data_IF_107493026632
#
_entry.id   IF_107493026632
#
_cell.length_a   1.000
_cell.length_b   1.000
_cell.length_c   1.000
_cell.angle_alpha   90.00
_cell.angle_beta   90.00
_cell.angle_gamma   90.00
#
_symmetry.space_group_name_H-M   'P 1'
#
loop_
_entity.id
_entity.type
_entity.pdbx_description
1 polymer ?
#
# COMPACT_ATOMS: atom_id res chain seq x y z
N UNK A 1 -18.11 43.97 -49.09
CA UNK A 1 -19.22 44.97 -49.04
C UNK A 1 -20.45 43.83 -49.21
N UNK A 2 -20.90 44.03 -48.75
CA UNK A 2 -22.42 43.40 -48.25
C UNK A 2 -22.63 41.44 -48.28
N UNK A 3 -23.08 41.61 -46.89
CA UNK A 3 -23.30 39.84 -46.21
C UNK A 3 -24.10 39.35 -47.02
N UNK A 4 -24.51 38.03 -46.95
CA UNK A 4 -25.78 37.14 -46.82
C UNK A 4 -25.24 36.22 -46.44
N UNK A 5 -25.72 36.19 -44.59
CA UNK A 5 -25.82 35.13 -44.02
C UNK A 5 -27.08 34.14 -44.14
N UNK A 6 -26.81 32.74 -44.94
CA UNK A 6 -27.75 31.67 -44.93
C UNK A 6 -27.75 31.10 -43.24
N UNK A 7 -28.93 31.16 -43.01
CA UNK A 7 -29.02 30.47 -41.82
C UNK A 7 -29.75 28.93 -42.73
N UNK A 8 -29.05 27.63 -42.00
CA UNK A 8 -29.25 26.30 -42.03
C UNK A 8 -30.07 26.01 -40.86
N UNK A 9 -30.62 25.18 -40.74
CA UNK A 9 -31.76 24.93 -40.13
C UNK A 9 -31.36 23.44 -39.25
N UNK A 10 -31.57 23.63 -37.97
CA UNK A 10 -31.62 22.61 -36.57
C UNK A 10 -32.54 21.68 -36.99
N UNK A 11 -32.54 20.39 -37.51
CA UNK A 11 -33.85 19.65 -37.77
C UNK A 11 -33.22 18.34 -36.24
N UNK A 12 -34.39 19.15 -34.70
CA UNK A 12 -34.01 18.35 -33.46
C UNK A 12 -34.94 17.06 -34.02
N UNK A 13 -34.86 15.32 -34.32
CA UNK A 13 -35.61 14.62 -33.85
C UNK A 13 -35.55 14.21 -33.06
N UNK A 14 -36.73 13.94 -31.75
CA UNK A 14 -36.97 13.49 -31.03
C UNK A 14 -37.74 12.28 -30.84
N UNK A 15 -36.78 10.78 -31.10
CA UNK A 15 -37.33 9.65 -30.73
C UNK A 15 -38.27 9.31 -29.49
N UNK A 16 -39.50 9.78 -29.07
CA UNK A 16 -39.60 8.82 -27.84
C UNK A 16 -40.46 7.76 -28.23
N UNK A 17 -39.92 6.67 -28.30
CA UNK A 17 -40.76 5.60 -27.66
C UNK A 17 -41.51 5.33 -26.60
N UNK A 18 -42.75 5.43 -25.90
CA UNK A 18 -43.41 4.96 -24.92
C UNK A 18 -43.84 3.63 -25.37
N UNK A 19 -43.33 2.51 -24.56
CA UNK A 19 -43.32 1.08 -24.68
C UNK A 19 -44.41 0.55 -23.21
N UNK A 20 -45.46 0.37 -22.90
CA UNK A 20 -46.34 -0.31 -22.11
C UNK A 20 -46.44 -1.80 -22.03
N UNK A 21 -46.70 -2.75 -21.19
CA UNK A 21 -47.38 -3.85 -20.88
C UNK A 21 -46.53 -5.09 -20.50
N UNK A 22 -46.09 -5.63 -19.39
CA UNK A 22 -46.22 -6.97 -18.77
C UNK A 22 -45.81 -7.20 -17.46
N UNK A 23 -46.96 -7.62 -16.54
CA UNK A 23 -46.96 -7.66 -15.16
C UNK A 23 -46.55 -9.32 -15.40
N UNK A 24 -45.98 -9.56 -14.21
CA UNK A 24 -46.05 -11.36 -13.73
C UNK A 24 -44.76 -11.73 -13.31
N UNK A 25 -44.23 -11.94 -12.05
CA UNK A 25 -43.61 -12.46 -11.60
C UNK A 25 -42.77 -12.69 -10.44
N UNK A 26 -43.76 -13.05 -9.20
CA UNK A 26 -43.18 -12.96 -7.35
C UNK A 26 -42.05 -14.47 -7.93
N UNK A 27 -41.16 -13.72 -6.81
CA UNK A 27 -40.12 -14.65 -6.32
C UNK A 27 -39.78 -13.96 -4.88
N UNK A 28 -40.19 -14.72 -4.10
CA UNK A 28 -40.02 -14.31 -2.38
C UNK A 28 -38.48 -14.53 -1.70
N UNK A 29 -37.82 -13.94 -0.70
CA UNK A 29 -36.70 -13.37 -0.78
C UNK A 29 -35.37 -15.07 -0.32
N UNK A 30 -34.72 -14.80 -0.77
CA UNK A 30 -33.58 -15.91 -0.77
C UNK A 30 -32.79 -15.26 0.89
N UNK A 31 -32.78 -16.03 1.60
CA UNK A 31 -32.58 -15.70 3.19
C UNK A 31 -30.93 -15.64 3.22
N UNK A 32 -30.58 -14.35 4.11
CA UNK A 32 -29.19 -14.68 4.10
C UNK A 32 -28.80 -15.45 5.04
N UNK A 33 -26.85 -16.22 5.01
CA UNK A 33 -26.65 -16.75 5.74
C UNK A 33 -25.78 -15.81 7.20
N UNK A 34 -26.64 -16.60 7.68
CA UNK A 34 -25.83 -16.23 9.66
C UNK A 34 -24.44 -16.73 9.38
N UNK A 35 -23.45 -15.78 9.67
CA UNK A 35 -22.53 -16.29 9.99
C UNK A 35 -22.25 -16.72 11.60
N UNK A 36 -22.09 -17.67 12.07
CA UNK A 36 -21.73 -18.36 13.20
C UNK A 36 -20.64 -18.20 13.81
N UNK A 37 -20.49 -17.39 15.02
CA UNK A 37 -19.24 -16.90 15.97
C UNK A 37 -18.80 -18.15 16.35
N UNK A 38 -17.95 -18.94 16.47
CA UNK A 38 -16.84 -19.91 17.15
C UNK A 38 -16.54 -19.34 18.86
N UNK A 39 -17.53 -20.11 19.47
CA UNK A 39 -17.18 -19.51 21.11
C UNK A 39 -16.00 -19.61 21.43
N UNK A 40 -15.37 -18.87 22.16
CA UNK A 40 -14.30 -18.55 23.00
C UNK A 40 -14.66 -19.48 24.79
N UNK A 41 -13.80 -21.11 24.56
CA UNK A 41 -13.80 -21.72 25.84
C UNK A 41 -13.11 -20.52 26.82
N UNK A 42 -13.37 -19.73 27.81
CA UNK A 42 -12.98 -19.47 29.03
C UNK A 42 -12.59 -20.56 29.86
N UNK A 43 -11.79 -20.93 30.16
CA UNK A 43 -11.17 -21.50 31.55
C UNK A 43 -10.77 -21.17 32.84
N UNK A 44 -12.51 -21.42 33.94
CA UNK A 44 -11.62 -21.12 35.09
C UNK A 44 -11.14 -21.41 36.17
N UNK A 45 -10.64 -21.27 37.40
CA UNK A 45 -9.95 -21.65 37.86
C UNK A 45 -10.73 -22.40 39.64
N UNK A 46 -10.39 -23.02 39.99
CA UNK A 46 -10.22 -23.41 41.39
C UNK A 46 -9.64 -24.78 42.38
N UNK A 47 -9.78 -24.96 43.23
CA UNK A 47 -8.53 -23.80 44.44
C UNK A 47 -7.98 -24.95 45.15
N UNK A 48 -7.24 -23.87 46.26
CA UNK A 48 -6.65 -23.96 47.26
C UNK A 48 -6.10 -25.61 48.20
N UNK A 49 -5.10 -25.83 48.33
CA UNK A 49 -4.87 -26.64 49.80
C UNK A 49 -3.35 -26.51 50.61
N UNK A 50 -3.11 -26.14 51.68
CA UNK A 50 -2.18 -25.51 52.42
C UNK A 50 -1.23 -26.28 52.74
N UNK A 51 -0.16 -25.56 53.31
CA UNK A 51 0.99 -25.96 54.54
C UNK A 51 1.87 -27.36 54.40
N UNK A 52 3.35 -26.92 54.92
CA UNK A 52 3.98 -26.74 56.33
C UNK A 52 5.41 -27.39 55.55
N UNK A 53 6.32 -26.36 56.01
CA UNK A 53 7.80 -26.04 56.32
C UNK A 53 7.79 -27.35 57.99
N UNK A 54 9.11 -27.41 57.96
CA UNK A 54 10.46 -26.68 58.60
C UNK A 54 11.44 -26.69 58.09
N UNK A 55 12.57 -25.89 58.38
CA UNK A 55 14.14 -25.55 58.67
C UNK A 55 14.16 -26.98 58.61
N UNK A 56 16.37 -27.27 58.72
CA UNK A 56 16.89 -26.73 58.50
C UNK A 56 18.19 -27.52 58.44
N UNK A 57 19.15 -27.14 57.42
CA UNK A 57 20.64 -27.34 57.23
C UNK A 57 20.98 -26.54 56.21
N UNK A 58 22.47 -25.61 56.66
CA UNK A 58 23.44 -25.63 55.28
C UNK A 58 24.26 -26.00 56.36
N UNK A 59 25.64 -26.55 55.80
CA UNK A 59 27.17 -25.35 55.36
C UNK A 59 27.39 -25.56 54.03
N UNK A 60 28.07 -24.14 54.04
CA UNK A 60 29.52 -24.46 53.25
C UNK A 60 29.63 -24.76 51.33
N UNK A 61 29.91 -23.04 50.93
CA UNK A 61 31.20 -22.73 50.64
C UNK A 61 31.58 -23.55 48.79
N UNK A 62 30.79 -23.14 47.93
CA UNK A 62 32.10 -22.84 46.91
C UNK A 62 31.08 -21.48 45.92
N UNK A 63 32.10 -20.66 45.49
CA UNK A 63 31.69 -19.69 44.31
C UNK A 63 33.08 -19.64 44.09
N UNK A 64 33.64 -19.24 42.19
CA UNK A 64 32.64 -18.60 41.64
C UNK A 64 32.27 -18.97 40.37
N UNK A 65 31.58 -18.95 39.16
CA UNK A 65 31.07 -18.73 37.92
C UNK A 65 30.72 -17.69 37.39
N UNK A 66 31.58 -16.90 36.95
CA UNK A 66 31.17 -15.88 36.21
C UNK A 66 30.30 -16.21 35.10
N UNK A 67 29.33 -14.88 34.65
CA UNK A 67 28.71 -15.09 33.72
C UNK A 67 29.81 -15.27 31.96
N UNK A 68 30.07 -15.92 30.64
CA UNK A 68 30.32 -15.71 29.79
C UNK A 68 29.71 -14.53 29.04
N UNK A 69 29.77 -12.99 29.15
CA UNK A 69 29.37 -12.05 28.30
C UNK A 69 29.70 -12.56 26.70
N UNK A 70 29.42 -13.19 25.67
CA UNK A 70 29.31 -13.37 24.62
C UNK A 70 28.95 -12.04 24.50
N UNK A 71 30.42 -11.89 23.20
CA UNK A 71 30.94 -10.79 22.45
C UNK A 71 30.17 -10.92 21.55
N UNK A 72 29.81 -9.60 20.91
CA UNK A 72 28.75 -9.52 19.65
C UNK A 72 29.55 -9.75 18.59
N UNK A 73 30.02 -10.99 17.78
CA UNK A 73 29.90 -10.88 16.53
C UNK A 73 30.24 -10.15 15.06
N UNK A 74 31.16 -9.40 15.04
CA UNK A 74 30.68 -8.24 13.69
C UNK A 74 30.13 -8.93 12.36
N UNK A 75 28.75 -9.02 12.01
CA UNK A 75 27.89 -9.25 10.72
C UNK A 75 28.93 -8.69 9.86
N UNK A 76 29.59 -9.59 9.43
CA UNK A 76 30.57 -9.21 7.86
C UNK A 76 29.60 -8.73 7.20
N UNK A 77 29.30 -7.07 6.35
CA UNK A 77 28.84 -6.56 5.51
C UNK A 77 28.72 -7.90 4.54
N UNK A 78 27.64 -8.66 3.77
CA UNK A 78 27.62 -9.42 2.66
C UNK A 78 27.56 -8.76 1.73
N UNK A 79 28.90 -8.25 1.20
CA UNK A 79 28.82 -7.80 -0.77
C UNK A 79 28.06 -8.93 -1.37
N UNK A 80 26.76 -8.36 -1.47
CA UNK A 80 25.42 -8.71 -2.45
C UNK A 80 26.02 -8.76 -3.71
N UNK A 81 26.37 -9.87 -4.50
CA UNK A 81 25.80 -10.07 -5.78
C UNK A 81 24.26 -9.08 -6.19
N UNK A 82 24.28 -8.43 -7.53
CA UNK A 82 23.16 -7.67 -7.42
C UNK A 82 22.24 -8.50 -7.98
N UNK A 83 21.19 -8.97 -6.84
CA UNK A 83 19.99 -9.26 -6.91
C UNK A 83 19.26 -9.44 -8.13
N UNK A 84 18.96 -9.82 -8.75
CA UNK A 84 18.14 -10.10 -10.27
C UNK A 84 16.52 -9.55 -9.88
N UNK A 85 16.32 -8.40 -9.88
CA UNK A 85 15.30 -7.56 -9.74
C UNK A 85 14.17 -8.00 -10.38
N UNK A 86 12.79 -8.23 -10.02
CA UNK A 86 11.51 -8.53 -11.13
C UNK A 86 10.85 -7.23 -10.87
N UNK A 87 10.29 -6.69 -11.53
CA UNK A 87 9.23 -5.86 -11.11
C UNK A 87 7.75 -6.39 -12.14
N UNK A 88 6.74 -5.92 -11.14
CA UNK A 88 5.33 -6.28 -11.48
C UNK A 88 4.58 -5.08 -11.42
N UNK A 89 3.67 -4.94 -11.98
CA UNK A 89 2.80 -3.73 -12.35
C UNK A 89 1.37 -3.93 -11.32
N UNK A 90 1.50 -2.56 -10.50
CA UNK A 90 1.38 -2.34 -8.67
C UNK A 90 -0.14 -2.58 -8.53
N UNK A 91 -1.01 -2.93 -9.77
CA UNK A 91 -2.26 -3.29 -9.63
C UNK A 91 -2.84 -4.58 -10.54
N UNK A 92 -3.52 -5.15 -9.77
CA UNK A 92 -3.48 -6.70 -10.14
C UNK A 92 -5.00 -6.86 -10.79
N UNK A 93 -4.99 -6.20 -11.84
CA UNK A 93 -6.45 -6.00 -12.32
C UNK A 93 -6.09 -5.73 -13.91
N UNK A 94 -7.34 -6.25 -14.74
CA UNK A 94 -7.24 -5.86 -16.41
C UNK A 94 -7.29 -4.36 -17.11
N UNK A 95 -8.69 -3.95 -16.05
CA UNK A 95 -9.08 -2.48 -16.45
C UNK A 95 -8.33 -0.97 -15.61
N UNK A 96 -6.80 -0.58 -15.64
CA UNK A 96 -6.24 0.14 -14.91
C UNK A 96 -5.77 1.61 -16.16
N UNK A 97 -6.22 2.58 -15.74
CA UNK A 97 -5.86 3.57 -16.62
C UNK A 97 -4.70 4.38 -15.65
N UNK A 98 -4.23 4.80 -16.57
CA UNK A 98 -2.93 6.11 -15.77
C UNK A 98 -2.17 6.88 -16.86
N UNK A 99 -1.91 8.12 -16.43
CA UNK A 99 -1.48 9.16 -17.08
C UNK A 99 0.16 9.43 -16.57
N UNK A 100 0.37 10.26 -17.85
CA UNK A 100 1.72 10.99 -17.81
C UNK A 100 2.08 12.16 -16.85
N UNK A 101 0.58 12.12 -16.32
CA UNK A 101 0.79 13.89 -15.67
C UNK A 101 0.42 13.37 -13.75
N UNK A 102 0.64 14.67 -13.18
CA UNK A 102 0.12 14.92 -11.68
C UNK A 102 0.66 15.95 -11.12
N UNK A 103 -0.43 16.73 -10.91
CA UNK A 103 -0.78 18.21 -10.90
C UNK A 103 0.28 19.19 -9.89
N UNK A 104 1.08 18.56 -9.25
CA UNK A 104 1.59 18.95 -8.20
C UNK A 104 3.43 18.76 -7.95
N UNK A 105 3.57 17.12 -8.52
CA UNK A 105 4.68 16.49 -7.95
C UNK A 105 4.77 15.18 -9.11
N UNK A 106 5.89 14.49 -9.15
CA UNK A 106 6.32 13.48 -10.03
C UNK A 106 5.12 12.02 -9.20
N UNK A 107 4.34 11.74 -9.87
CA UNK A 107 3.77 10.45 -9.50
C UNK A 107 2.86 10.44 -10.67
N UNK A 108 1.99 9.14 -10.54
CA UNK A 108 0.68 9.00 -11.13
C UNK A 108 -0.27 8.39 -10.40
N UNK A 109 -2.08 8.35 -10.74
CA UNK A 109 -2.58 7.93 -10.16
C UNK A 109 -2.59 6.81 -10.66
N UNK A 110 -3.32 5.32 -10.36
CA UNK A 110 -4.00 4.21 -11.27
C UNK A 110 -5.39 4.13 -10.95
N UNK A 111 -5.95 4.42 -11.62
CA UNK A 111 -7.74 4.63 -11.51
C UNK A 111 -7.79 3.42 -12.13
N UNK A 112 -8.65 2.59 -11.44
CA UNK A 112 -9.48 1.76 -10.93
C UNK A 112 -10.18 1.43 -9.89
N UNK A 113 -11.26 0.43 -10.05
CA UNK A 113 -12.55 0.04 -9.35
C UNK A 113 -11.68 -0.03 -7.82
N UNK A 114 -12.19 0.29 -6.34
CA UNK A 114 -12.78 0.00 -5.38
C UNK A 114 -12.13 -1.59 -5.17
N UNK A 115 -11.48 -2.26 -4.12
CA UNK A 115 -10.69 -3.01 -3.66
C UNK A 115 -10.31 -4.30 -4.81
N UNK A 116 -9.44 -3.74 -5.49
CA UNK A 116 -8.75 -4.03 -6.45
C UNK A 116 -7.43 -4.44 -5.90
N UNK A 117 -6.81 -5.64 -6.39
CA UNK A 117 -5.51 -5.64 -5.44
C UNK A 117 -4.42 -4.98 -5.91
N UNK A 118 -4.15 -4.20 -4.83
CA UNK A 118 -2.75 -3.95 -4.27
C UNK A 118 -1.51 -4.58 -4.83
N UNK A 119 -0.56 -4.68 -5.12
CA UNK A 119 0.68 -5.92 -4.87
C UNK A 119 2.18 -4.91 -5.07
N UNK A 120 3.11 -5.58 -4.49
CA UNK A 120 4.48 -5.11 -4.55
C UNK A 120 4.74 -5.44 -5.65
N UNK A 121 5.41 -4.08 -6.07
CA UNK A 121 5.83 -3.74 -7.57
C UNK A 121 7.13 -4.80 -7.55
N UNK A 122 7.75 -4.90 -6.62
CA UNK A 122 9.40 -5.67 -6.49
C UNK A 122 9.44 -6.13 -5.20
N UNK A 123 10.18 -7.12 -5.04
CA UNK A 123 10.62 -7.95 -3.62
C UNK A 123 11.12 -6.58 -2.91
N UNK A 124 11.05 -6.42 -1.63
CA UNK A 124 11.74 -5.49 -0.72
C UNK A 124 11.03 -5.46 0.62
N UNK A 125 11.50 -4.65 0.94
CA UNK A 125 11.04 -4.65 2.84
C UNK A 125 10.23 -3.47 2.94
N UNK A 126 9.54 -3.95 4.03
CA UNK A 126 7.93 -2.59 4.14
C UNK A 126 9.00 -1.76 4.85
N UNK A 127 8.85 -0.14 4.60
CA UNK A 127 9.52 0.75 5.37
C UNK A 127 8.40 1.11 6.29
N UNK A 128 7.44 1.49 6.26
CA UNK A 128 6.24 2.33 6.64
C UNK A 128 5.01 2.20 6.30
N UNK A 129 3.99 2.17 7.46
CA UNK A 129 2.43 2.04 6.49
C UNK A 129 1.63 2.90 7.04
N UNK A 130 0.15 3.60 6.71
CA UNK A 130 -0.71 4.07 7.72
C UNK A 130 -1.80 3.33 7.83
N UNK A 131 -2.08 2.59 8.90
CA UNK A 131 -3.03 2.30 8.56
C UNK A 131 -4.29 2.38 9.22
N UNK A 132 -4.24 3.86 9.37
CA UNK A 132 -5.62 4.69 10.13
C UNK A 132 -5.63 6.17 8.74
N UNK A 133 -6.85 6.04 8.47
CA UNK A 133 -7.20 7.30 7.60
C UNK A 133 -7.29 8.57 8.86
N UNK A 134 -6.34 9.44 8.80
CA UNK A 134 -6.42 10.59 9.54
C UNK A 134 -6.40 11.79 9.17
N UNK A 135 -6.63 11.69 7.86
CA UNK A 135 -7.34 13.17 6.81
C UNK A 135 -8.11 13.88 7.24
N UNK A 136 -8.17 15.08 7.06
CA UNK A 136 -9.22 15.97 7.29
C UNK A 136 -9.52 16.97 6.11
N UNK A 137 -10.05 16.63 5.68
CA UNK A 137 -10.80 17.70 4.41
C UNK A 137 -10.63 19.22 5.02
N UNK A 138 -9.80 19.68 3.35
CA UNK A 138 -9.81 21.39 4.13
C UNK A 138 -8.01 22.06 4.66
N UNK A 139 -7.36 20.57 5.29
CA UNK A 139 -6.37 20.74 6.04
C UNK A 139 -5.34 21.10 4.79
N UNK A 140 -3.93 22.17 5.23
CA UNK A 140 -2.78 21.81 4.20
C UNK A 140 -2.87 20.66 3.38
N UNK A 141 -2.02 20.43 2.71
CA UNK A 141 -0.78 19.08 1.81
C UNK A 141 -0.05 18.55 3.21
N UNK A 142 -0.06 17.83 3.82
CA UNK A 142 0.62 16.47 4.43
C UNK A 142 0.71 15.89 4.89
N UNK A 143 1.63 14.86 5.48
CA UNK A 143 1.69 13.20 5.79
C UNK A 143 0.47 12.34 5.72
N UNK A 144 -0.53 12.61 5.81
CA UNK A 144 -2.03 12.09 6.61
C UNK A 144 -2.73 12.61 4.55
N UNK A 145 -2.37 12.97 4.09
CA UNK A 145 -2.78 13.26 2.60
C UNK A 145 -3.28 11.59 2.06
N UNK A 146 -2.53 11.13 2.01
CA UNK A 146 -2.42 9.37 1.19
C UNK A 146 -3.49 8.24 2.05
N UNK A 147 -4.36 8.83 3.47
CA UNK A 147 -4.56 8.08 4.00
C UNK A 147 -4.17 6.76 4.61
N UNK A 148 -4.76 5.55 4.25
CA UNK A 148 -4.26 4.26 4.31
C UNK A 148 -3.02 4.16 3.28
N UNK A 149 -2.00 3.35 3.63
CA UNK A 149 -0.82 3.91 2.56
C UNK A 149 0.48 2.68 2.74
N UNK A 150 1.35 2.23 2.24
CA UNK A 150 2.27 1.11 2.05
C UNK A 150 3.60 1.59 1.47
N UNK A 151 4.68 1.94 2.28
CA UNK A 151 5.93 2.52 1.39
C UNK A 151 6.66 0.88 1.46
N UNK A 152 7.34 0.44 0.34
CA UNK A 152 8.22 -0.42 0.33
C UNK A 152 9.51 0.13 -0.12
N UNK A 153 10.92 -0.60 0.77
CA UNK A 153 11.95 -0.48 -0.27
C UNK A 153 12.48 -1.81 -0.96
N UNK A 154 12.39 -1.81 -2.00
CA UNK A 154 12.80 -2.85 -3.01
C UNK A 154 14.51 -3.07 -2.86
N UNK A 155 14.49 -4.50 -3.12
CA UNK A 155 15.98 -4.76 -3.23
C UNK A 155 16.80 -4.34 -3.89
N UNK A 156 16.36 -3.36 -5.15
CA UNK A 156 16.70 -2.15 -6.15
C UNK A 156 17.35 -1.22 -5.53
N UNK A 157 17.14 -1.13 -4.10
CA UNK A 157 17.12 0.41 -3.53
C UNK A 157 15.90 1.25 -3.38
N UNK A 158 15.28 1.22 -4.21
CA UNK A 158 14.32 2.32 -4.59
C UNK A 158 13.08 2.55 -3.84
N UNK A 159 12.73 3.01 -3.31
CA UNK A 159 11.41 3.32 -2.55
C UNK A 159 10.26 3.42 -3.76
N UNK A 160 8.81 2.21 -3.08
CA UNK A 160 7.81 2.12 -4.17
C UNK A 160 6.53 2.57 -3.09
N UNK A 161 5.57 3.53 -3.61
CA UNK A 161 4.75 3.94 -2.16
C UNK A 161 3.06 4.02 -3.23
N UNK A 162 2.52 3.41 -2.30
CA UNK A 162 1.16 3.36 -2.77
C UNK A 162 0.17 3.33 -1.53
N UNK A 163 -1.09 4.65 -2.31
CA UNK A 163 -1.73 5.03 -0.94
C UNK A 163 -3.25 5.17 -1.69
N UNK A 164 -4.61 6.00 -0.90
CA UNK A 164 -5.55 5.40 -1.04
C UNK A 164 -6.06 4.10 -0.90
N UNK A 165 -5.60 3.54 0.32
CA UNK A 165 -5.86 1.74 0.18
C UNK A 165 -7.06 1.77 1.45
N UNK A 166 -8.02 1.03 0.79
CA UNK A 166 -9.41 0.74 1.41
C UNK A 166 -9.08 -0.14 2.29
N UNK A 167 -7.74 -1.17 2.53
CA UNK A 167 -7.34 -2.04 3.40
C UNK A 167 -6.20 -2.22 3.27
N UNK A 168 -4.98 -2.61 4.59
CA UNK A 168 -3.70 -3.01 3.83
C UNK A 168 -4.11 -4.81 4.82
N UNK A 169 -3.51 -5.34 3.75
CA UNK A 169 -3.19 -6.65 4.38
C UNK A 169 -2.83 -7.73 5.43
N UNK A 170 -3.21 -8.19 5.88
CA UNK A 170 -2.80 -8.97 7.21
C UNK A 170 -1.60 -9.53 6.88
N UNK A 171 -0.30 -9.30 8.05
CA UNK A 171 0.72 -9.69 7.75
C UNK A 171 1.29 -8.67 7.64
N UNK A 172 0.93 -7.70 6.94
CA UNK A 172 1.83 -6.46 6.35
C UNK A 172 2.18 -5.19 7.39
N UNK A 173 3.86 -5.48 7.62
CA UNK A 173 3.78 -4.25 8.91
C UNK A 173 5.32 -4.08 8.43
N UNK A 174 5.76 -2.69 9.07
CA UNK A 174 7.18 -2.17 9.03
C UNK A 174 7.77 -3.93 9.27
N UNK A 175 9.59 -3.67 8.57
CA UNK A 175 10.30 -4.66 8.71
C UNK A 175 9.64 -6.27 7.90
N UNK A 176 9.02 -5.96 7.67
CA UNK A 176 8.47 -7.81 6.70
C UNK A 176 8.66 -7.53 5.16
N UNK A 177 9.54 -8.73 5.00
CA UNK A 177 9.77 -8.79 3.69
C UNK A 177 8.32 -9.27 2.61
N UNK A 178 8.72 -8.78 1.66
CA UNK A 178 7.81 -8.84 0.58
C UNK A 178 8.32 -9.45 -0.62
N UNK A 179 7.19 -10.28 -1.78
CA UNK A 179 7.95 -10.71 -2.76
C UNK A 179 7.27 -9.86 -3.97
N UNK A 180 8.09 -9.84 -4.84
CA UNK A 180 7.14 -8.52 -6.25
C UNK A 180 5.70 -9.76 -6.51
N UNK A 181 4.91 -8.60 -6.57
CA UNK A 181 3.79 -9.19 -7.15
C UNK A 181 2.92 -9.67 -5.76
N UNK A 182 3.62 -10.00 -4.34
CA UNK A 182 2.94 -9.92 -2.82
C UNK A 182 1.57 -8.92 -2.87
N UNK A 183 0.22 -9.08 -2.48
CA UNK A 183 -0.89 -8.54 -1.88
C UNK A 183 -0.47 -7.72 -1.05
N UNK A 184 -0.13 -6.14 -0.96
CA UNK A 184 -0.17 -5.32 0.16
C UNK A 184 -1.68 -5.06 0.60
N UNK A 185 -2.13 -4.68 0.27
CA UNK A 185 -3.60 -4.32 0.50
C UNK A 185 -4.59 -4.02 -1.31
N UNK A 186 -5.47 -3.60 -1.14
CA UNK A 186 -6.79 -3.15 -1.32
C UNK A 186 -6.59 -1.70 -1.93
N UNK A 187 -6.92 -1.54 -3.36
CA UNK A 187 -7.32 -0.25 -3.69
C UNK A 187 -8.86 0.95 -2.83
N UNK A 188 -8.70 2.05 -2.60
CA UNK A 188 -9.62 2.45 -2.29
C UNK A 188 -9.75 4.20 -2.18
N UNK A 189 -10.35 4.88 -1.45
CA UNK A 189 -10.90 6.51 -1.18
C UNK A 189 -10.12 7.15 -0.09
N UNK A 190 -9.58 6.65 0.66
CA UNK A 190 -9.10 6.60 2.21
C UNK A 190 -8.30 8.19 1.82
N UNK A 191 -8.05 9.08 2.73
CA UNK A 191 -7.03 10.14 2.18
C UNK A 191 -7.88 11.37 1.40
N UNK A 192 -7.12 12.19 1.17
CA UNK A 192 -7.06 13.36 -0.10
C UNK A 192 -7.48 13.15 -1.49
N UNK A 193 -8.74 11.67 -1.40
CA UNK A 193 -8.21 10.92 -2.81
C UNK A 193 -9.97 11.52 -3.60
N UNK A 194 -10.41 12.37 -3.13
CA UNK A 194 -11.84 13.77 -4.08
C UNK A 194 -12.90 12.17 -3.82
N UNK A 195 -13.00 11.00 -3.01
CA UNK A 195 -13.66 10.03 -3.14
C UNK A 195 -13.86 8.96 -4.27
N UNK A 196 -12.72 9.44 -5.41
CA UNK A 196 -11.96 8.54 -6.22
C UNK A 196 -11.46 7.41 -6.02
N UNK A 197 -11.85 6.30 -6.74
CA UNK A 197 -11.22 5.00 -6.22
C UNK A 197 -9.85 4.96 -7.25
N UNK A 198 -8.73 4.40 -6.70
CA UNK A 198 -7.26 4.63 -7.09
C UNK A 198 -6.14 4.31 -6.46
N UNK A 199 -4.67 3.72 -6.92
CA UNK A 199 -3.94 3.71 -6.62
C UNK A 199 -2.63 5.19 -6.62
N UNK A 200 -2.89 6.56 -5.68
CA UNK A 200 -2.00 7.40 -5.92
C UNK A 200 -0.75 6.42 -5.83
N UNK A 201 0.63 6.54 -6.79
CA UNK A 201 1.75 5.43 -6.99
C UNK A 201 2.90 6.27 -6.94
N UNK A 202 3.87 6.43 -5.87
CA UNK A 202 4.96 7.28 -6.07
C UNK A 202 6.08 6.23 -6.01
N UNK A 203 7.26 7.09 -6.90
CA UNK A 203 8.98 6.27 -6.88
C UNK A 203 9.68 7.47 -6.49
N UNK A 204 10.60 6.84 -5.78
CA UNK A 204 11.20 8.11 -4.72
C UNK A 204 12.73 7.29 -4.33
N UNK A 205 13.46 7.59 -4.18
CA UNK A 205 14.77 7.57 -2.95
C UNK A 205 14.50 6.53 -1.82
N UNK A 206 14.52 5.90 -0.84
CA UNK A 206 14.28 5.58 0.33
C UNK A 206 15.06 6.32 1.58
N UNK A 207 15.43 7.96 1.21
CA UNK A 207 16.24 9.10 1.96
C UNK A 207 16.08 9.21 3.65
N UNK A 208 15.14 9.13 4.23
CA UNK A 208 15.10 9.11 4.92
C UNK A 208 14.29 7.44 5.91
N UNK A 209 14.03 7.13 5.25
CA UNK A 209 13.22 5.58 5.18
C UNK A 209 12.07 5.81 5.30
N UNK A 210 11.22 6.92 6.39
CA UNK A 210 10.33 6.96 7.04
C UNK A 210 10.03 8.62 7.68
N UNK A 211 8.90 8.92 7.14
CA UNK A 211 8.43 10.18 7.76
C UNK A 211 9.05 11.69 6.78
N UNK A 212 9.79 11.15 5.88
CA UNK A 212 9.96 11.79 4.78
C UNK A 212 8.75 11.89 3.21
N UNK A 213 7.90 12.71 4.24
CA UNK A 213 6.39 12.46 3.36
C UNK A 213 6.05 13.06 2.13
N UNK A 214 7.37 14.23 1.85
CA UNK A 214 7.09 15.23 0.18
C UNK A 214 8.00 14.02 -0.77
N UNK A 215 9.14 13.44 -0.13
CA UNK A 215 9.82 12.33 -0.74
C UNK A 215 9.34 11.49 -1.07
N UNK A 216 8.42 10.51 -0.10
CA UNK A 216 8.06 8.99 0.08
C UNK A 216 6.56 9.55 -0.64
N UNK A 217 5.93 10.39 -1.23
CA UNK A 217 4.98 10.63 -2.05
C UNK A 217 5.07 10.76 -3.83
N UNK A 218 6.38 10.41 -3.96
CA UNK A 218 7.03 10.76 -5.36
C UNK A 218 8.10 11.45 -5.66
N UNK A 219 8.90 11.61 -6.04
CA UNK A 219 9.82 12.61 -6.53
C UNK A 219 10.39 11.93 -8.33
N UNK A 220 9.84 10.71 -9.06
CA UNK A 220 10.13 10.51 -10.35
C UNK A 220 9.02 9.96 -10.81
N UNK A 221 9.04 10.11 -11.99
CA UNK A 221 7.56 10.40 -12.78
C UNK A 221 7.21 8.98 -13.48
N UNK A 222 6.24 8.15 -12.75
CA UNK A 222 6.36 6.04 -13.22
C UNK A 222 5.45 5.97 -14.21
N UNK A 223 5.77 6.98 -14.61
CA UNK A 223 4.54 6.70 -16.11
C UNK A 223 5.41 5.42 -17.40
N UNK A 224 6.43 5.82 -17.29
CA UNK A 224 7.16 4.96 -18.43
C UNK A 224 8.18 3.67 -17.76
N UNK A 225 7.59 3.17 -16.42
CA UNK A 225 8.30 2.11 -15.77
C UNK A 225 7.13 1.31 -15.82
N UNK A 226 5.50 2.03 -15.35
CA UNK A 226 4.77 1.02 -15.55
C UNK A 226 3.74 0.55 -16.81
N UNK A 227 4.50 1.61 -18.18
CA UNK A 227 3.92 0.95 -19.51
C UNK A 227 4.60 0.12 -19.74
N UNK A 228 6.40 0.23 -19.25
CA UNK A 228 6.53 -1.46 -19.45
C UNK A 228 6.43 -2.50 -18.42
N UNK A 229 6.28 -2.49 -17.31
CA UNK A 229 5.72 -3.39 -16.34
C UNK A 229 4.65 -4.03 -17.02
N UNK A 230 3.47 -3.22 -17.54
CA UNK A 230 2.50 -3.51 -17.30
C UNK A 230 2.34 -4.55 -18.77
N UNK A 231 3.71 -4.26 -19.51
CA UNK A 231 3.49 -5.42 -20.45
C UNK A 231 4.90 -6.64 -20.29
N UNK A 232 5.27 -6.77 -19.07
CA UNK A 232 6.16 -7.78 -18.34
C UNK A 232 7.20 -7.31 -19.03
N UNK A 233 8.03 -6.26 -19.03
CA UNK A 233 9.29 -5.97 -19.22
C UNK A 233 9.33 -5.20 -18.13
N UNK A 234 10.84 -4.76 -17.87
CA UNK A 234 11.61 -4.97 -16.81
C UNK A 234 12.39 -3.16 -16.39
N UNK A 235 11.79 -2.83 -16.89
CA UNK A 235 13.01 -0.84 -17.06
C UNK A 235 12.61 -1.06 -16.06
N UNK A 236 13.96 -0.49 -15.22
CA UNK A 236 14.48 -0.46 -13.68
C UNK A 236 14.43 1.12 -13.63
N UNK A 237 13.70 1.83 -12.49
CA UNK A 237 13.89 3.04 -11.88
C UNK A 237 15.59 3.45 -11.40
N UNK A 238 16.38 2.46 -10.97
CA UNK A 238 17.30 3.01 -9.95
C UNK A 238 18.17 4.02 -10.62
N UNK A 239 18.99 4.39 -11.80
CA UNK A 239 19.19 5.14 -12.37
C UNK A 239 18.84 6.66 -12.25
N UNK A 240 17.82 6.38 -12.59
CA UNK A 240 16.71 8.08 -12.47
C UNK A 240 16.70 8.04 -11.12
N UNK A 241 16.24 7.30 -9.83
CA UNK A 241 16.31 7.70 -8.66
C UNK A 241 17.32 7.77 -8.13
N UNK A 242 18.74 7.37 -8.82
CA UNK A 242 19.95 8.27 -7.93
C UNK A 242 20.54 9.60 -8.40
N UNK A 243 20.19 9.66 -9.71
CA UNK A 243 20.07 10.75 -10.35
C UNK A 243 19.61 11.88 -9.41
N UNK A 244 18.34 11.90 -9.13
CA UNK A 244 17.55 12.63 -8.11
C UNK A 244 18.06 12.62 -6.94
N UNK A 245 18.60 11.82 -6.21
CA UNK A 245 18.91 11.97 -4.91
C UNK A 245 20.36 12.75 -4.70
N UNK A 246 20.98 12.33 -5.74
CA UNK A 246 22.24 13.27 -5.65
C UNK A 246 22.64 14.61 -5.78
N UNK A 247 21.28 15.24 -7.26
CA UNK A 247 21.01 16.47 -7.41
C UNK A 247 20.27 17.11 -6.34
N UNK A 248 19.29 16.57 -5.48
CA UNK A 248 18.92 17.17 -4.92
C UNK A 248 18.98 16.73 -2.92
N UNK A 249 20.15 16.31 -2.88
CA UNK A 249 20.57 15.67 -1.44
C UNK A 249 19.19 15.70 -0.66
N UNK A 250 18.68 14.70 -1.44
CA UNK A 250 17.35 14.00 -0.31
C UNK A 250 16.46 14.78 0.25
N UNK A 251 16.39 16.37 -0.65
CA UNK A 251 15.45 17.05 -0.35
C UNK A 251 14.16 17.51 -1.53
N UNK A 252 12.90 17.66 -0.65
CA UNK A 252 12.09 17.73 -1.63
C UNK A 252 10.48 19.08 -1.30
#
# INVERSE_FOLDING_TARGET
>A
MRLLRTLSGLTIAAVCLAGCGGAGGSSSPAATPKFVDPAAQASSAGPAGTSAAPEVSAPASASPSAPVKAKPKPSAAATTKPASVKYVFPVDASNVDWSNTHSKYPATDLFVDCGERFVATTSGTVLELSLTDRYVEGNPDGPNNGGLSVAIEGDDGVRYYGSHLSRIQSGIKAGVRVKAGQLLGLTGKTGNSSGVCHVHYGISPPCAKTGDWKVRRGVVWPYTYLASWRKGGQKSPVATVTAWAKENDCKA
#
